data_IF_034487231475
#
_entry.id   IF_034487231475
#
_cell.length_a   1.000
_cell.length_b   1.000
_cell.length_c   1.000
_cell.angle_alpha   90.00
_cell.angle_beta   90.00
_cell.angle_gamma   90.00
#
_symmetry.space_group_name_H-M   'P 1'
#
loop_
_entity.id
_entity.type
_entity.pdbx_description
1 polymer ?
#
# COMPACT_ATOMS: atom_id res chain seq x y z
N UNK A 1 23.30 33.38 4.66
CA UNK A 1 21.64 33.35 5.54
C UNK A 1 20.82 33.43 4.18
N UNK A 2 19.87 32.51 4.64
CA UNK A 2 18.69 32.35 3.27
C UNK A 2 17.58 33.50 3.64
N UNK A 3 16.87 34.08 2.66
CA UNK A 3 16.36 35.19 2.62
C UNK A 3 14.76 34.85 3.68
N UNK A 4 14.17 35.89 4.37
CA UNK A 4 13.31 35.80 5.27
C UNK A 4 12.09 34.96 4.52
N UNK A 5 11.89 35.77 3.53
CA UNK A 5 10.67 34.99 2.97
C UNK A 5 10.77 33.74 2.50
N UNK A 6 12.08 32.89 1.66
CA UNK A 6 12.40 31.76 1.25
C UNK A 6 12.45 30.77 2.62
N UNK A 7 12.34 31.28 3.63
CA UNK A 7 12.59 30.47 5.26
C UNK A 7 11.02 30.11 5.53
N UNK A 8 10.21 31.18 5.41
CA UNK A 8 8.63 31.42 5.79
C UNK A 8 8.15 30.48 4.76
N UNK A 9 8.24 30.34 3.58
CA UNK A 9 7.48 29.72 2.23
C UNK A 9 7.93 28.14 2.84
N UNK A 10 9.23 27.50 2.97
CA UNK A 10 9.96 26.51 3.11
C UNK A 10 9.15 25.83 4.41
N UNK A 11 9.26 26.94 5.49
CA UNK A 11 8.66 26.32 6.64
C UNK A 11 6.58 25.81 6.53
N UNK A 12 6.23 26.58 5.69
CA UNK A 12 4.70 26.55 5.71
C UNK A 12 4.72 25.19 4.18
N UNK A 13 5.62 25.11 3.86
CA UNK A 13 5.59 24.09 2.62
C UNK A 13 5.59 22.77 3.08
N UNK A 14 6.93 22.72 4.64
CA UNK A 14 7.49 21.31 4.55
C UNK A 14 5.98 20.75 6.04
N UNK A 15 5.05 22.04 6.72
CA UNK A 15 4.26 22.09 7.55
C UNK A 15 3.07 21.51 6.47
N UNK A 16 2.95 21.78 5.34
CA UNK A 16 1.53 21.72 4.59
C UNK A 16 1.88 19.49 4.31
N UNK A 17 3.22 19.45 3.91
CA UNK A 17 3.54 18.24 3.62
C UNK A 17 3.70 17.31 4.52
N UNK A 18 3.92 17.45 5.69
CA UNK A 18 3.38 16.55 7.52
C UNK A 18 1.96 16.61 7.75
N UNK A 19 1.50 17.52 7.34
CA UNK A 19 -0.47 17.53 7.74
C UNK A 19 -0.74 16.69 6.19
N UNK A 20 -0.66 16.41 5.16
CA UNK A 20 -0.88 15.16 3.94
C UNK A 20 -0.28 13.86 4.34
N UNK A 21 1.13 14.26 4.56
CA UNK A 21 2.49 12.75 4.92
C UNK A 21 1.19 12.03 6.29
N UNK A 22 0.88 13.29 6.99
CA UNK A 22 0.01 12.46 8.25
C UNK A 22 -1.94 12.27 7.78
N UNK A 23 -2.33 12.80 7.37
CA UNK A 23 -3.55 12.17 6.49
C UNK A 23 -3.46 10.84 5.71
N UNK A 24 -2.14 10.54 4.68
CA UNK A 24 -1.44 9.63 4.06
C UNK A 24 -1.51 8.09 5.64
N UNK A 25 -0.77 8.58 6.52
CA UNK A 25 -0.87 7.50 7.78
C UNK A 25 -1.99 7.01 7.97
N UNK A 26 -3.14 7.69 8.17
CA UNK A 26 -4.10 7.68 8.77
C UNK A 26 -5.00 6.59 7.37
N UNK A 27 -5.20 7.23 6.42
CA UNK A 27 -5.58 6.54 5.03
C UNK A 27 -5.42 4.91 5.52
N UNK A 28 -3.61 5.05 5.54
CA UNK A 28 -3.07 3.76 5.41
C UNK A 28 -3.65 2.79 6.39
N UNK A 29 -3.92 3.59 7.55
CA UNK A 29 -4.14 2.40 9.05
C UNK A 29 -5.46 2.16 8.27
N UNK A 30 -6.24 3.46 8.30
CA UNK A 30 -8.01 2.60 7.78
C UNK A 30 -8.02 1.42 6.51
N UNK A 31 -7.15 1.62 5.59
CA UNK A 31 -7.30 0.19 4.70
C UNK A 31 -6.72 -0.64 5.29
N UNK A 32 -5.39 -0.66 6.77
CA UNK A 32 -5.55 -2.03 7.17
C UNK A 32 -6.99 -2.63 7.98
N UNK A 33 -7.52 -1.72 8.73
CA UNK A 33 -8.81 -1.75 9.36
C UNK A 33 -9.57 -2.58 8.34
N UNK A 34 -10.05 -1.95 7.29
CA UNK A 34 -10.69 -2.14 5.96
C UNK A 34 -10.84 -3.80 5.49
N UNK A 35 -8.92 -3.45 5.34
CA UNK A 35 -8.72 -5.75 5.24
C UNK A 35 -9.07 -6.39 5.82
N UNK A 36 -8.83 -6.11 7.12
CA UNK A 36 -9.15 -6.85 8.65
C UNK A 36 -10.89 -7.41 8.62
N UNK A 37 -11.73 -6.08 8.49
CA UNK A 37 -12.90 -6.43 8.14
C UNK A 37 -13.39 -7.07 6.84
N UNK A 38 -12.67 -7.08 5.91
CA UNK A 38 -13.39 -7.75 4.54
C UNK A 38 -14.13 -6.44 3.68
N UNK A 39 -14.38 -5.15 4.24
CA UNK A 39 -14.52 -3.90 3.41
C UNK A 39 -14.65 -3.68 2.12
N UNK A 40 -14.99 -4.08 1.21
CA UNK A 40 -14.47 -3.98 -0.26
C UNK A 40 -14.95 -2.21 -0.90
N UNK A 41 -16.29 -2.14 -0.67
CA UNK A 41 -17.19 -0.70 -0.56
C UNK A 41 -15.94 0.82 -0.20
N UNK A 42 -15.78 0.45 1.56
CA UNK A 42 -14.79 1.16 1.86
C UNK A 42 -13.29 1.49 0.96
N UNK A 43 -12.89 0.25 0.40
CA UNK A 43 -11.48 0.58 -0.19
C UNK A 43 -11.40 1.26 -1.19
N UNK A 44 -12.53 1.73 -2.18
CA UNK A 44 -12.37 2.30 -3.30
C UNK A 44 -12.08 3.63 -3.17
N UNK A 45 -12.84 4.14 -2.27
CA UNK A 45 -13.01 5.58 -1.72
C UNK A 45 -11.61 5.66 -0.96
N UNK A 46 -11.07 4.90 -0.17
CA UNK A 46 -9.17 4.75 0.27
C UNK A 46 -8.93 4.96 -0.61
N UNK A 47 -8.74 4.42 -2.11
CA UNK A 47 -7.78 4.19 -2.88
C UNK A 47 -7.83 5.57 -3.28
N UNK A 48 -9.10 6.19 -3.65
CA UNK A 48 -9.45 7.61 -4.72
C UNK A 48 -8.50 8.58 -3.56
N UNK A 49 -8.67 8.68 -2.22
CA UNK A 49 -8.26 9.54 -1.36
C UNK A 49 -6.69 9.25 -0.83
N UNK A 50 -6.19 8.21 -1.58
CA UNK A 50 -4.43 7.23 -1.11
C UNK A 50 -4.33 8.25 -2.37
N UNK A 51 -4.39 8.00 -3.58
CA UNK A 51 -3.97 8.47 -4.70
C UNK A 51 -3.84 10.42 -5.17
N UNK A 52 -5.06 11.05 -4.78
CA UNK A 52 -5.24 12.34 -4.22
C UNK A 52 -3.94 12.95 -3.26
N UNK A 53 -4.06 12.33 -2.64
CA UNK A 53 -2.60 13.17 -1.65
C UNK A 53 -1.40 12.57 -1.75
N UNK A 54 -1.23 11.80 -2.28
CA UNK A 54 0.13 11.34 -3.04
C UNK A 54 0.40 12.48 -4.26
N UNK A 55 -0.46 12.65 -5.02
CA UNK A 55 -0.34 13.71 -6.03
C UNK A 55 -0.24 15.17 -5.49
N UNK A 56 -0.84 15.20 -4.41
CA UNK A 56 -0.36 16.69 -3.22
C UNK A 56 0.98 16.64 -3.05
N UNK A 57 1.52 15.54 -2.30
CA UNK A 57 2.29 15.71 -1.98
C UNK A 57 3.82 15.53 -2.86
N UNK A 58 3.53 15.21 -4.17
CA UNK A 58 4.42 15.05 -5.04
C UNK A 58 5.09 16.36 -5.77
N UNK A 59 3.64 17.02 -5.68
CA UNK A 59 3.58 18.73 -6.46
C UNK A 59 4.30 19.11 -4.93
N UNK A 60 3.72 19.13 -4.03
CA UNK A 60 4.49 20.06 -3.15
C UNK A 60 6.02 19.88 -2.70
N UNK A 61 6.43 18.45 -2.96
CA UNK A 61 7.80 17.90 -2.61
C UNK A 61 8.19 18.74 -4.27
N UNK A 62 7.72 18.28 -5.48
CA UNK A 62 8.52 19.30 -6.64
C UNK A 62 8.46 21.05 -6.75
N UNK A 63 7.79 21.67 -5.66
CA UNK A 63 7.87 23.24 -5.52
C UNK A 63 8.83 23.75 -4.73
N UNK A 64 8.46 22.54 -3.53
CA UNK A 64 9.92 22.80 -2.50
C UNK A 64 10.99 22.99 -3.38
N UNK A 65 11.36 21.48 -4.05
CA UNK A 65 12.85 20.99 -5.06
C UNK A 65 13.01 22.87 -5.85
N UNK A 66 12.27 22.54 -6.88
CA UNK A 66 12.00 23.79 -7.75
C UNK A 66 12.69 25.54 -7.16
N UNK A 67 12.50 25.62 -5.60
CA UNK A 67 12.77 26.56 -5.01
C UNK A 67 14.43 26.85 -5.03
N UNK A 68 15.47 25.69 -4.42
CA UNK A 68 16.68 25.65 -5.06
C UNK A 68 17.11 24.90 -6.59
N UNK A 69 16.47 25.04 -7.40
CA UNK A 69 16.46 24.83 -8.90
C UNK A 69 16.92 23.04 -8.54
N UNK A 70 16.46 22.35 -7.78
CA UNK A 70 16.96 21.01 -7.72
C UNK A 70 15.59 20.03 -8.71
N UNK A 71 16.97 19.61 -9.48
CA UNK A 71 15.72 18.37 -9.81
C UNK A 71 15.15 17.23 -9.45
N UNK A 72 13.92 16.82 -9.23
CA UNK A 72 13.74 15.76 -8.42
C UNK A 72 14.30 14.36 -9.20
N UNK A 73 14.44 13.94 -10.04
CA UNK A 73 15.17 12.92 -10.93
C UNK A 73 16.66 13.10 -10.46
N UNK A 74 17.06 14.14 -9.40
CA UNK A 74 18.60 13.21 -9.09
C UNK A 74 18.13 12.67 -8.11
N UNK A 75 19.59 11.37 -8.18
CA UNK A 75 19.31 10.53 -6.97
C UNK A 75 19.47 10.97 -5.97
N UNK A 76 20.30 12.47 -5.80
CA UNK A 76 20.36 13.17 -4.49
C UNK A 76 19.92 14.35 -4.35
N UNK A 77 18.70 14.86 -4.45
CA UNK A 77 17.94 15.80 -4.46
C UNK A 77 17.64 16.02 -2.54
N UNK A 78 17.34 14.65 -2.00
CA UNK A 78 16.84 15.17 -0.31
C UNK A 78 18.24 15.29 0.33
N UNK A 79 19.90 14.45 -0.39
CA UNK A 79 20.81 15.45 0.30
C UNK A 79 21.40 16.78 0.12
N UNK A 80 21.14 17.13 -0.83
CA UNK A 80 21.19 18.27 -1.73
C UNK A 80 20.55 19.36 -0.77
N UNK A 81 19.11 19.34 -0.58
CA UNK A 81 17.97 20.17 -0.16
C UNK A 81 18.49 20.31 1.68
N UNK A 82 18.98 18.82 1.91
CA UNK A 82 19.31 19.30 3.42
C UNK A 82 20.72 19.92 3.23
N UNK A 83 21.30 20.20 2.69
CA UNK A 83 22.77 21.21 2.73
C UNK A 83 22.40 22.46 2.75
N UNK A 84 21.25 23.03 1.39
CA UNK A 84 20.86 23.98 1.82
C UNK A 84 20.73 24.28 2.98
N UNK A 85 19.08 23.79 3.63
CA UNK A 85 18.81 23.89 4.97
C UNK A 85 19.76 23.89 5.91
N UNK A 86 20.68 22.94 5.76
CA UNK A 86 21.48 22.73 6.77
C UNK A 86 22.43 24.02 7.88
N UNK A 87 22.12 24.92 7.28
CA UNK A 87 22.46 26.04 8.43
C UNK A 87 20.79 26.86 8.96
N UNK A 88 19.60 26.30 9.15
CA UNK A 88 18.63 26.57 9.73
C UNK A 88 17.91 25.84 10.41
N UNK A 89 18.36 25.32 11.87
CA UNK A 89 17.87 24.27 12.66
C UNK A 89 16.64 24.59 12.53
N UNK A 90 15.51 25.43 12.95
CA UNK A 90 14.25 25.16 13.04
C UNK A 90 13.88 24.40 11.81
N UNK A 91 14.07 24.95 10.06
CA UNK A 91 14.16 23.89 9.12
C UNK A 91 14.23 22.56 8.96
N UNK A 92 15.50 22.08 10.04
CA UNK A 92 16.02 20.97 9.83
C UNK A 92 15.24 20.00 10.94
N UNK A 93 14.64 20.46 11.98
CA UNK A 93 13.84 19.79 12.59
C UNK A 93 12.45 19.00 12.07
N UNK A 94 11.92 20.00 11.50
CA UNK A 94 10.54 19.93 10.48
C UNK A 94 11.06 19.43 9.27
N UNK A 95 11.76 19.13 8.53
CA UNK A 95 12.42 18.14 7.59
C UNK A 95 13.01 16.80 8.43
N UNK A 96 13.43 16.96 9.38
CA UNK A 96 13.62 15.63 9.98
C UNK A 96 12.33 14.93 10.69
N UNK A 97 11.25 15.37 10.75
CA UNK A 97 9.76 15.34 11.08
C UNK A 97 9.11 14.47 9.91
N UNK A 98 9.02 15.33 9.12
CA UNK A 98 9.12 14.65 7.82
C UNK A 98 9.42 13.23 7.57
N UNK A 99 10.51 13.10 7.42
CA UNK A 99 11.04 12.25 7.47
C UNK A 99 10.85 10.82 8.11
N UNK A 100 10.49 11.18 9.58
CA UNK A 100 10.07 9.86 10.58
C UNK A 100 8.66 9.62 9.59
N UNK A 101 8.17 10.63 10.01
CA UNK A 101 6.58 10.27 9.62
C UNK A 101 6.66 9.56 7.87
N UNK A 102 7.23 9.76 6.66
CA UNK A 102 7.39 9.26 5.06
C UNK A 102 8.16 7.53 5.80
N UNK A 103 8.60 7.34 6.65
CA UNK A 103 9.01 6.20 7.15
C UNK A 103 8.14 5.27 7.63
N UNK A 104 7.66 6.09 8.81
CA UNK A 104 6.19 5.53 9.50
C UNK A 104 5.00 4.76 8.19
N UNK A 105 4.92 5.82 7.00
CA UNK A 105 4.22 5.73 6.02
C UNK A 105 3.83 4.38 5.06
N UNK A 106 5.78 4.56 4.76
CA UNK A 106 6.43 3.56 4.10
C UNK A 106 6.29 1.69 4.84
N UNK A 107 6.54 1.83 6.10
CA UNK A 107 6.12 0.56 7.23
C UNK A 107 4.34 0.07 7.00
N UNK A 108 4.04 1.31 7.29
CA UNK A 108 2.59 1.11 6.84
C UNK A 108 2.01 0.10 5.88
N UNK A 109 2.52 0.45 4.60
CA UNK A 109 2.26 0.21 3.29
C UNK A 109 2.78 -1.16 3.04
N UNK A 110 4.03 -1.15 3.68
CA UNK A 110 4.28 -2.51 3.37
C UNK A 110 3.46 -3.86 4.24
N UNK A 111 2.88 -2.85 5.18
CA UNK A 111 2.06 -4.45 6.34
C UNK A 111 0.95 -4.14 5.50
N UNK A 112 0.42 -2.93 4.79
CA UNK A 112 -1.00 -3.59 3.93
C UNK A 112 -0.56 -4.32 2.96
N UNK A 113 0.70 -4.37 2.42
CA UNK A 113 1.28 -5.15 1.17
C UNK A 113 0.97 -6.44 1.48
N UNK A 114 1.44 -6.74 2.59
CA UNK A 114 1.43 -8.49 3.50
C UNK A 114 0.01 -9.03 2.98
N UNK A 115 -0.54 -8.04 3.85
CA UNK A 115 -2.52 -8.38 4.08
C UNK A 115 -2.68 -8.88 2.79
N UNK A 116 -2.71 -8.51 2.20
CA UNK A 116 -3.12 -8.49 0.34
C UNK A 116 -2.56 -9.57 0.05
N UNK A 117 -0.89 -10.10 -0.11
CA UNK A 117 -0.53 -10.86 -0.48
C UNK A 117 -1.11 -12.25 0.36
N UNK A 118 -1.40 -12.52 1.65
CA UNK A 118 -1.70 -13.62 2.58
C UNK A 118 -3.33 -13.46 2.01
N UNK A 119 -4.16 -12.51 1.92
CA UNK A 119 -5.43 -12.73 1.23
C UNK A 119 -5.39 -13.25 -0.30
N UNK A 120 -4.67 -12.84 -0.78
CA UNK A 120 -4.90 -13.38 -2.37
C UNK A 120 -4.35 -15.24 -2.31
N UNK A 121 -3.21 -15.36 -1.41
CA UNK A 121 -3.34 -16.84 -1.17
C UNK A 121 -3.90 -17.89 -0.68
N UNK A 122 -4.68 -16.99 0.33
CA UNK A 122 -6.27 -17.38 0.87
C UNK A 122 -7.07 -17.64 0.22
N UNK A 123 -7.11 -16.92 -0.89
CA UNK A 123 -8.63 -17.26 -1.48
C UNK A 123 -8.07 -18.20 -2.97
N UNK A 124 -6.28 -18.43 -3.37
CA UNK A 124 -6.13 -19.53 -4.32
C UNK A 124 -6.22 -20.66 -3.66
N UNK A 125 -6.03 -20.90 -2.34
CA UNK A 125 -6.03 -21.97 -1.48
C UNK A 125 -7.82 -22.65 -2.29
N UNK A 126 -8.83 -21.75 -1.66
CA UNK A 126 -10.07 -21.85 -1.06
C UNK A 126 -10.59 -21.88 -3.10
N UNK A 127 -10.17 -22.00 -3.80
CA UNK A 127 -10.40 -21.93 -4.94
C UNK A 127 -9.65 -23.22 -5.34
N UNK A 128 -8.70 -23.46 -5.30
CA UNK A 128 -7.98 -24.67 -5.58
C UNK A 128 -8.70 -25.87 -4.74
N UNK A 129 -9.06 -25.78 -3.30
CA UNK A 129 -9.87 -26.34 -3.00
C UNK A 129 -11.36 -27.13 -3.37
N UNK A 130 -11.87 -25.75 -3.70
CA UNK A 130 -13.50 -25.80 -4.30
C UNK A 130 -13.23 -26.46 -6.07
N UNK A 131 -11.94 -26.65 -6.39
CA UNK A 131 -11.87 -26.90 -8.26
C UNK A 131 -11.06 -28.55 -7.98
N UNK A 132 -10.59 -28.62 -7.07
CA UNK A 132 -11.00 -30.34 -6.49
C UNK A 132 -12.21 -30.72 -6.41
N UNK A 133 -12.72 -30.29 -5.20
CA UNK A 133 -14.13 -30.83 -5.00
C UNK A 133 -15.21 -31.21 -6.57
N UNK A 134 -14.88 -29.99 -7.33
CA UNK A 134 -15.50 -29.89 -8.65
C UNK A 134 -15.15 -30.99 -9.52
N UNK A 135 -13.70 -31.53 -9.41
CA UNK A 135 -13.06 -32.82 -10.72
C UNK A 135 -14.26 -33.94 -10.09
N UNK A 136 -15.21 -34.31 -11.14
CA UNK A 136 -15.74 -35.28 -11.01
C UNK A 136 -14.71 -36.61 -11.38
N UNK A 137 -13.87 -36.65 -10.98
CA UNK A 137 -13.01 -37.87 -11.29
C UNK A 137 -11.89 -37.97 -9.98
N UNK A 138 -11.72 -38.79 -9.12
CA UNK A 138 -11.98 -40.27 -9.24
C UNK A 138 -12.11 -40.54 -7.46
N UNK A 139 -13.55 -41.26 -7.57
CA UNK A 139 -13.82 -41.82 -6.19
C UNK A 139 -12.71 -43.16 -6.05
N UNK A 140 -11.45 -43.53 -5.78
CA UNK A 140 -10.87 -44.16 -5.51
C UNK A 140 -11.56 -45.40 -3.89
N UNK A 141 -12.50 -45.85 -4.36
CA UNK A 141 -13.40 -46.76 -3.59
C UNK A 141 -12.25 -47.84 -3.30
N UNK A 142 -11.59 -48.33 -2.19
CA UNK A 142 -11.34 -48.99 -1.62
C UNK A 142 -12.06 -50.39 -1.93
N UNK A 143 -12.00 -51.23 -2.75
CA UNK A 143 -12.75 -52.51 -2.31
C UNK A 143 -12.25 -53.15 -1.19
N UNK A 144 -13.19 -54.81 -0.69
CA UNK A 144 -12.34 -55.33 0.71
C UNK A 144 -11.22 -56.18 0.47
N UNK A 145 -11.13 -56.18 -0.56
CA UNK A 145 -9.89 -57.18 -1.46
C UNK A 145 -8.56 -56.10 -1.99
N UNK A 146 -8.59 -55.01 -0.93
CA UNK A 146 -7.50 -54.21 -1.12
C UNK A 146 -7.30 -53.39 -2.75
N UNK A 147 -8.13 -53.59 -3.72
CA UNK A 147 -7.87 -53.04 -5.07
C UNK A 147 -8.38 -51.86 -5.17
N UNK A 148 -8.39 -51.02 -5.72
CA UNK A 148 -8.43 -49.88 -5.77
C UNK A 148 -9.07 -49.62 -7.22
N UNK A 149 -10.44 -49.28 -6.95
CA UNK A 149 -11.26 -49.36 -8.39
C UNK A 149 -12.49 -48.02 -8.90
N UNK A 150 -11.60 -47.73 -9.79
CA UNK A 150 -12.45 -46.32 -9.97
C UNK A 150 -13.95 -46.70 -10.63
N UNK A 151 -14.70 -46.20 -9.76
CA UNK A 151 -16.15 -46.35 -10.59
C UNK A 151 -16.97 -44.92 -11.25
N UNK A 152 -17.06 -45.63 -12.10
CA UNK A 152 -17.25 -44.01 -13.74
C UNK A 152 -18.96 -44.30 -13.10
N UNK A 153 -18.85 -42.41 -12.34
CA UNK A 153 -20.06 -42.15 -12.38
C UNK A 153 -21.09 -41.63 -13.55
N UNK A 154 -22.35 -42.93 -14.04
CA UNK A 154 -23.16 -43.12 -14.44
C UNK A 154 -24.17 -41.82 -13.83
N UNK A 155 -24.26 -40.55 -14.42
CA UNK A 155 -24.90 -39.63 -13.95
C UNK A 155 -25.84 -39.66 -14.97
N UNK A 156 -27.35 -40.67 -14.77
CA UNK A 156 -28.17 -41.04 -15.52
C UNK A 156 -28.99 -40.11 -15.27
N UNK A 157 -29.53 -39.17 -16.47
CA UNK A 157 -30.30 -37.83 -16.64
C UNK A 157 -31.75 -38.72 -16.21
N UNK A 158 -32.81 -38.45 -15.33
CA UNK A 158 -33.30 -38.71 -14.53
C UNK A 158 -34.21 -37.60 -15.19
N UNK A 159 -35.11 -37.92 -16.79
CA UNK A 159 -35.83 -37.51 -17.69
C UNK A 159 -37.70 -37.29 -16.57
N UNK A 160 -37.57 -35.93 -16.36
CA UNK A 160 -39.42 -35.73 -16.32
C UNK A 160 -40.08 -35.09 -16.81
#
# INVERSE_FOLDING_TARGET
MLEQNVKDYLTTALNHEINLTQKLYELLVNEQACYEKQELASLEGLLKDKASTLDQIEKSATQRLNIFGIKPLMKNHSQLFEQQIGQEDGLKIIWNNLKELMFKCKTQNEINGRIITLSQKSLERTINIFKQSLRPNNLTTYTAKGKAQQTPINISAAKA
#
